data_IF_567205698295
#
_entry.id   IF_567205698295
#
_cell.length_a   1.000
_cell.length_b   1.000
_cell.length_c   1.000
_cell.angle_alpha   90.00
_cell.angle_beta   90.00
_cell.angle_gamma   90.00
#
_symmetry.space_group_name_H-M   'P 1'
#
loop_
_entity.id
_entity.type
_entity.pdbx_description
1 polymer ?
#
# COMPACT_ATOMS: atom_id res chain seq x y z
N UNK A 1 -0.76 0.67 -10.52
CA UNK A 1 0.86 1.13 -10.79
C UNK A 1 0.91 1.95 -11.93
N UNK A 2 0.80 3.58 -11.82
CA UNK A 2 1.65 4.19 -12.81
C UNK A 2 2.73 3.82 -13.81
N UNK A 3 3.31 4.21 -14.58
CA UNK A 3 4.03 3.43 -15.85
C UNK A 3 5.79 4.38 -14.98
N UNK A 4 5.55 5.11 -14.29
CA UNK A 4 6.44 6.55 -13.65
C UNK A 4 7.07 4.91 -12.81
N UNK A 5 6.31 4.45 -12.16
CA UNK A 5 6.96 3.82 -10.55
C UNK A 5 7.10 2.33 -11.70
N UNK A 6 6.71 1.97 -12.44
CA UNK A 6 7.66 0.84 -13.37
C UNK A 6 8.68 1.42 -13.81
N UNK A 7 9.35 2.35 -14.54
CA UNK A 7 10.12 3.22 -15.08
C UNK A 7 11.52 3.19 -13.89
N UNK A 8 10.61 3.47 -12.51
CA UNK A 8 11.53 4.09 -11.25
C UNK A 8 12.42 2.54 -11.13
N UNK A 9 11.30 1.72 -10.98
CA UNK A 9 11.83 0.15 -10.25
C UNK A 9 12.81 -0.51 -11.49
N UNK A 10 12.30 -0.79 -12.59
CA UNK A 10 13.00 -1.20 -13.79
C UNK A 10 14.31 -0.67 -13.73
N UNK A 11 15.01 1.18 -13.75
CA UNK A 11 15.98 1.27 -13.39
C UNK A 11 17.20 0.82 -12.11
N UNK A 12 16.68 0.11 -11.37
CA UNK A 12 17.43 -0.60 -10.65
C UNK A 12 18.40 -1.93 -11.06
N UNK A 13 17.91 -2.31 -12.63
CA UNK A 13 18.16 -3.24 -12.65
C UNK A 13 19.54 -1.86 -14.10
N UNK A 14 20.26 -3.39 -15.15
CA UNK A 14 21.23 -2.65 -15.55
C UNK A 14 20.62 -2.33 -17.31
N UNK A 15 20.87 -0.96 -17.73
CA UNK A 15 20.06 -0.22 -18.79
C UNK A 15 20.84 -1.23 -20.37
N UNK A 16 22.41 -1.27 -20.26
CA UNK A 16 23.21 -1.92 -21.22
C UNK A 16 23.36 -3.49 -21.56
N UNK A 17 22.85 -3.91 -20.48
CA UNK A 17 22.89 -5.69 -20.80
C UNK A 17 21.48 -6.34 -20.36
N UNK A 18 21.42 -7.65 -20.10
CA UNK A 18 20.61 -8.45 -20.06
C UNK A 18 20.84 -8.45 -18.23
N UNK A 19 20.21 -8.67 -16.93
CA UNK A 19 20.63 -9.22 -15.66
C UNK A 19 20.69 -10.72 -15.90
N UNK A 20 21.67 -10.64 -14.81
CA UNK A 20 22.10 -12.05 -14.62
C UNK A 20 20.52 -12.31 -13.66
N UNK A 21 20.60 -14.03 -13.70
CA UNK A 21 19.58 -14.52 -13.06
C UNK A 21 19.96 -14.41 -11.50
N UNK A 22 21.00 -14.08 -10.56
CA UNK A 22 20.89 -13.17 -9.07
C UNK A 22 20.21 -12.07 -9.33
N UNK A 23 20.47 -11.00 -10.34
CA UNK A 23 20.55 -9.79 -10.07
C UNK A 23 18.84 -9.57 -10.13
N UNK A 24 18.36 -10.86 -11.26
CA UNK A 24 16.49 -10.99 -11.39
C UNK A 24 15.99 -11.37 -10.28
N UNK A 25 16.66 -12.88 -9.46
CA UNK A 25 16.41 -13.08 -8.06
C UNK A 25 15.95 -11.94 -7.56
N UNK A 26 16.72 -11.18 -7.15
CA UNK A 26 17.11 -10.17 -6.10
C UNK A 26 15.99 -9.21 -6.64
N UNK A 27 15.46 -8.73 -7.77
CA UNK A 27 14.90 -7.41 -8.00
C UNK A 27 13.08 -8.16 -7.72
N UNK A 28 12.69 -9.92 -8.43
CA UNK A 28 11.83 -10.21 -8.01
C UNK A 28 11.17 -10.80 -6.88
N UNK A 29 12.25 -10.87 -6.03
CA UNK A 29 12.26 -11.06 -4.80
C UNK A 29 11.48 -9.67 -3.96
N UNK A 30 12.32 -8.38 -4.06
CA UNK A 30 11.82 -7.41 -3.81
C UNK A 30 10.49 -6.55 -4.32
N UNK A 31 9.95 -7.01 -5.88
CA UNK A 31 9.07 -6.85 -5.98
C UNK A 31 8.03 -7.64 -5.51
N UNK A 32 8.08 -8.87 -5.18
CA UNK A 32 7.25 -9.63 -4.68
C UNK A 32 6.44 -9.14 -3.43
N UNK A 33 7.78 -9.04 -2.92
CA UNK A 33 7.11 -8.01 -1.61
C UNK A 33 6.56 -7.17 -1.05
N UNK A 34 6.73 -6.26 -2.57
CA UNK A 34 5.60 -4.89 -2.25
C UNK A 34 4.08 -5.53 -2.86
N UNK A 35 4.19 -6.31 -3.59
CA UNK A 35 3.12 -6.56 -4.25
C UNK A 35 2.34 -7.44 -2.68
N UNK A 36 2.77 -8.35 -2.14
CA UNK A 36 2.07 -9.14 -1.25
C UNK A 36 2.05 -8.12 0.02
N UNK A 37 2.69 -6.94 0.26
CA UNK A 37 2.27 -6.11 1.24
C UNK A 37 1.04 -4.90 0.87
N UNK A 38 0.96 -5.24 -0.30
CA UNK A 38 -0.53 -4.18 -0.86
C UNK A 38 -1.44 -5.12 -1.15
N UNK A 39 -1.27 -6.33 -1.43
CA UNK A 39 -2.55 -7.36 -1.40
C UNK A 39 -3.16 -7.45 -0.05
N UNK A 40 -2.05 -7.84 1.08
CA UNK A 40 -2.57 -7.51 2.79
C UNK A 40 -3.42 -6.57 2.80
N UNK A 41 -2.87 -5.31 2.37
CA UNK A 41 -3.73 -3.97 2.64
C UNK A 41 -5.56 -4.02 1.98
N UNK A 42 -5.06 -4.75 1.21
CA UNK A 42 -6.43 -4.36 -0.02
C UNK A 42 -7.70 -6.01 0.59
N UNK A 43 -6.61 -6.58 1.21
CA UNK A 43 -7.43 -7.92 1.77
C UNK A 43 -8.26 -7.87 3.06
N UNK A 44 -7.34 -6.83 3.74
CA UNK A 44 -7.86 -6.26 5.35
C UNK A 44 -9.04 -4.84 4.94
N UNK A 45 -9.03 -4.37 3.75
CA UNK A 45 -10.08 -3.45 2.96
C UNK A 45 -11.45 -4.33 3.17
N UNK A 46 -10.61 -5.15 2.16
CA UNK A 46 -11.88 -6.01 1.95
C UNK A 46 -13.09 -6.90 2.98
N UNK A 47 -12.04 -7.57 3.98
CA UNK A 47 -12.87 -8.00 5.07
C UNK A 47 -13.54 -6.92 5.82
N UNK A 48 -12.98 -5.29 6.25
CA UNK A 48 -13.30 -4.51 6.73
C UNK A 48 -14.74 -4.22 6.13
N UNK A 49 -15.01 -3.88 4.59
CA UNK A 49 -16.18 -4.04 4.11
C UNK A 49 -17.27 -4.58 4.54
N UNK A 50 -16.61 -6.27 4.42
CA UNK A 50 -18.10 -7.27 4.79
C UNK A 50 -18.08 -6.93 5.84
N UNK A 51 -17.78 -6.56 6.79
CA UNK A 51 -18.32 -6.15 8.65
C UNK A 51 -19.49 -5.40 7.97
N UNK A 52 -18.97 -4.27 7.29
CA UNK A 52 -19.66 -3.17 6.99
C UNK A 52 -21.07 -3.16 6.49
N UNK A 53 -21.12 -4.45 5.56
CA UNK A 53 -22.02 -4.56 4.62
C UNK A 53 -22.84 -5.27 5.95
N UNK A 54 -22.40 -6.46 6.40
CA UNK A 54 -22.78 -7.22 7.73
C UNK A 54 -23.81 -6.45 8.53
N UNK A 55 -23.16 -5.54 9.11
CA UNK A 55 -24.03 -4.75 10.04
C UNK A 55 -24.95 -4.06 9.80
N UNK A 56 -25.03 -3.80 8.20
CA UNK A 56 -26.28 -2.75 7.64
C UNK A 56 -26.54 -1.33 7.91
N UNK A 57 -25.32 -1.46 8.59
CA UNK A 57 -25.84 -0.14 9.87
C UNK A 57 -25.41 1.26 9.01
N UNK A 58 -24.24 1.60 7.91
CA UNK A 58 -24.20 2.62 6.97
C UNK A 58 -23.39 3.76 7.75
N UNK A 59 -23.36 3.54 8.80
CA UNK A 59 -23.35 4.62 10.55
C UNK A 59 -21.60 5.47 10.50
N UNK A 60 -21.48 6.51 10.03
CA UNK A 60 -20.38 7.20 9.91
C UNK A 60 -19.76 7.15 11.44
N UNK A 61 -20.39 6.48 12.64
CA UNK A 61 -19.76 6.59 14.17
C UNK A 61 -19.20 5.42 14.34
N UNK A 62 -19.53 4.37 13.78
CA UNK A 62 -19.39 2.87 13.68
C UNK A 62 -18.46 1.73 12.69
N UNK A 63 -18.31 2.75 11.54
CA UNK A 63 -17.78 2.25 10.32
C UNK A 63 -16.11 2.57 10.15
N UNK A 64 -14.95 1.24 10.91
CA UNK A 64 -13.86 1.35 10.81
C UNK A 64 -12.76 1.55 9.76
N UNK A 65 -13.77 1.65 8.82
CA UNK A 65 -12.94 2.30 7.50
C UNK A 65 -13.21 3.37 7.21
N UNK A 66 -13.61 4.13 8.13
CA UNK A 66 -14.03 5.67 8.31
C UNK A 66 -13.00 6.46 8.52
N UNK A 67 -12.50 7.75 8.29
CA UNK A 67 -11.94 8.50 9.12
C UNK A 67 -11.96 9.17 9.77
N UNK A 68 -12.82 9.38 11.08
CA UNK A 68 -13.60 10.06 11.57
C UNK A 68 -12.82 11.46 11.80
N UNK A 69 -13.00 12.85 11.78
CA UNK A 69 -12.65 13.90 12.01
C UNK A 69 -11.74 14.12 10.91
N UNK A 70 -11.04 13.27 10.04
CA UNK A 70 -10.32 13.85 9.20
C UNK A 70 -8.95 13.91 9.74
N UNK A 71 -8.68 13.09 10.87
CA UNK A 71 -7.32 13.67 11.67
C UNK A 71 -5.99 13.21 11.15
N UNK A 72 -5.96 12.27 9.73
CA UNK A 72 -4.96 12.34 9.37
C UNK A 72 -5.00 13.11 8.23
N UNK A 73 -5.45 14.12 7.59
CA UNK A 73 -4.97 15.30 6.76
C UNK A 73 -4.31 15.83 6.77
N UNK A 74 -3.34 16.45 8.02
CA UNK A 74 -2.45 16.92 8.15
C UNK A 74 -1.08 16.21 8.22
N UNK A 75 -1.24 14.36 7.69
CA UNK A 75 -0.26 13.66 8.25
C UNK A 75 -0.47 12.92 6.55
N UNK A 76 -1.71 12.96 6.24
CA UNK A 76 -1.67 12.10 4.69
C UNK A 76 -2.48 13.43 3.84
N UNK A 77 -1.72 14.83 3.54
CA UNK A 77 -1.80 15.55 2.50
C UNK A 77 -1.30 15.19 1.42
N UNK A 78 -1.74 14.81 0.29
CA UNK A 78 -1.44 13.82 -1.03
C UNK A 78 -1.45 12.35 -0.72
N UNK A 79 -1.13 11.48 0.50
CA UNK A 79 -1.64 10.40 0.16
C UNK A 79 -2.58 9.33 0.69
N UNK A 80 -3.18 8.26 0.21
CA UNK A 80 -4.35 7.63 0.80
C UNK A 80 -4.05 6.78 1.80
N UNK A 81 -4.78 6.70 2.67
CA UNK A 81 -4.93 5.19 4.16
C UNK A 81 -4.40 4.25 3.64
N UNK A 82 -4.60 4.20 1.84
CA UNK A 82 -4.86 2.84 1.36
C UNK A 82 -2.57 2.85 1.23
N UNK A 83 -2.11 3.73 1.10
CA UNK A 83 -0.84 3.50 0.49
C UNK A 83 -0.11 3.71 1.87
N UNK A 84 -0.24 3.41 3.06
CA UNK A 84 0.55 3.91 4.30
C UNK A 84 0.74 1.81 4.49
N UNK A 85 0.71 1.06 4.24
CA UNK A 85 1.06 -0.04 5.04
C UNK A 85 2.60 -0.45 4.28
N UNK A 86 3.30 0.74 4.61
CA UNK A 86 4.66 0.60 3.48
C UNK A 86 5.92 1.04 4.46
N UNK A 87 5.01 2.00 5.67
CA UNK A 87 6.16 3.02 6.56
C UNK A 87 5.57 2.90 7.86
N UNK A 88 6.38 2.24 8.71
CA UNK A 88 6.16 2.42 10.32
C UNK A 88 5.92 3.90 10.48
N UNK A 89 5.29 3.88 11.90
CA UNK A 89 5.02 5.25 12.36
C UNK A 89 5.49 5.81 13.26
N UNK A 90 7.00 6.43 13.23
CA UNK A 90 7.56 6.87 14.01
C UNK A 90 6.87 8.01 15.08
N UNK A 91 6.77 8.07 16.12
CA UNK A 91 6.34 8.67 16.98
C UNK A 91 7.00 9.71 17.46
N UNK A 92 6.87 10.87 17.45
CA UNK A 92 7.86 12.34 17.61
C UNK A 92 7.19 12.30 19.55
N UNK A 93 8.50 12.50 20.03
CA UNK A 93 8.23 12.87 21.66
C UNK A 93 7.45 13.77 21.84
#
# INVERSE_FOLDING_TARGET
MPLDDIGQVMGTLPADRAPTSSEWKRFSNSRKRDLEARIGQLTRIKDDLAGCIGCGCLSIENCALINPSDELARVLAGTSKLERGARPLETPS
#
